data_IF_124168719006
#
_entry.id   IF_124168719006
#
_cell.length_a   1.000
_cell.length_b   1.000
_cell.length_c   1.000
_cell.angle_alpha   90.00
_cell.angle_beta   90.00
_cell.angle_gamma   90.00
#
_symmetry.space_group_name_H-M   'P 1'
#
loop_
_entity.id
_entity.type
_entity.pdbx_description
1 polymer ?
#
# COMPACT_ATOMS: atom_id res chain seq x y z
N UNK A 1 22.15 -1.81 -7.25
CA UNK A 1 21.54 -0.61 -6.95
C UNK A 1 21.58 0.67 -6.21
N UNK A 2 21.36 1.57 -5.59
CA UNK A 2 21.52 2.38 -4.41
C UNK A 2 20.72 2.82 -4.13
N UNK A 3 20.04 2.70 -2.54
CA UNK A 3 18.54 2.76 -1.95
C UNK A 3 17.37 4.29 -2.68
N UNK A 4 18.81 5.04 -3.08
CA UNK A 4 18.39 6.33 -3.32
C UNK A 4 17.70 6.24 -5.19
N UNK A 5 18.23 5.43 -5.45
CA UNK A 5 17.92 5.17 -7.13
C UNK A 5 16.21 4.45 -6.59
N UNK A 6 16.68 2.78 -5.76
CA UNK A 6 15.34 2.28 -5.89
C UNK A 6 14.13 3.71 -5.70
N UNK A 7 13.96 4.27 -4.56
CA UNK A 7 13.15 5.59 -4.58
C UNK A 7 12.91 6.30 -5.54
N UNK A 8 14.09 6.64 -6.47
CA UNK A 8 13.70 7.34 -7.76
C UNK A 8 12.72 6.76 -8.74
N UNK A 9 13.33 5.51 -8.84
CA UNK A 9 12.12 4.81 -9.58
C UNK A 9 10.81 4.65 -9.57
N UNK A 10 10.90 3.75 -7.81
CA UNK A 10 9.38 3.88 -7.42
C UNK A 10 8.60 4.85 -7.69
N UNK A 11 9.43 6.01 -6.91
CA UNK A 11 8.30 7.50 -7.16
C UNK A 11 8.20 7.96 -9.02
N UNK A 12 8.73 7.53 -9.93
CA UNK A 12 8.71 7.83 -11.21
C UNK A 12 7.18 6.77 -11.39
N UNK A 13 7.61 5.83 -11.15
CA UNK A 13 6.43 4.81 -11.95
C UNK A 13 4.64 4.76 -10.53
N UNK A 14 4.96 5.34 -9.54
CA UNK A 14 3.87 5.69 -8.78
C UNK A 14 2.81 6.80 -9.52
N UNK A 15 3.54 7.61 -10.54
CA UNK A 15 3.26 8.92 -11.19
C UNK A 15 2.10 8.50 -11.90
N UNK A 16 2.24 7.46 -12.37
CA UNK A 16 1.17 7.02 -13.44
C UNK A 16 0.49 5.98 -13.04
N UNK A 17 0.99 5.61 -11.53
CA UNK A 17 -0.62 4.72 -11.34
C UNK A 17 -1.74 5.01 -11.26
N UNK A 18 -2.64 6.47 -11.10
CA UNK A 18 -3.91 6.81 -11.03
C UNK A 18 -4.29 6.46 -12.71
N UNK A 19 -3.66 6.58 -13.48
CA UNK A 19 -3.68 6.75 -15.09
C UNK A 19 -4.20 5.16 -15.64
N UNK A 20 -3.31 3.85 -15.09
CA UNK A 20 -3.26 2.82 -15.13
C UNK A 20 -4.32 1.64 -14.57
N UNK A 21 -4.76 2.15 -12.92
CA UNK A 21 -5.80 2.11 -12.35
C UNK A 21 -6.83 2.23 -12.36
N UNK A 22 -7.52 3.49 -13.14
CA UNK A 22 -8.44 4.24 -13.66
C UNK A 22 -8.93 4.79 -12.59
N UNK A 23 -8.38 5.19 -11.46
CA UNK A 23 -8.30 5.77 -9.99
C UNK A 23 -9.40 7.22 -10.58
N UNK A 24 -10.62 7.51 -10.27
CA UNK A 24 -10.85 9.25 -10.03
C UNK A 24 -10.88 9.42 -8.70
N UNK A 25 -9.45 10.68 -8.45
CA UNK A 25 -9.21 11.36 -7.03
C UNK A 25 -10.64 11.28 -6.09
N UNK A 26 -12.02 11.35 -6.88
CA UNK A 26 -13.29 11.65 -6.20
C UNK A 26 -14.55 11.10 -5.19
N UNK A 27 -13.84 9.61 -4.70
CA UNK A 27 -14.31 8.88 -3.87
C UNK A 27 -14.40 8.60 -2.55
N UNK A 28 -13.87 10.08 -1.83
CA UNK A 28 -13.53 10.32 -0.54
C UNK A 28 -14.65 10.87 -0.35
N UNK A 29 -15.88 10.91 0.17
CA UNK A 29 -16.90 11.47 0.93
C UNK A 29 -18.22 11.11 0.98
N UNK A 30 -18.12 9.86 1.38
CA UNK A 30 -19.48 9.41 1.97
C UNK A 30 -19.11 8.75 3.36
N UNK A 31 -20.77 9.73 4.32
CA UNK A 31 -20.65 9.34 5.39
C UNK A 31 -21.21 8.04 6.26
N UNK A 32 -20.40 7.41 7.18
CA UNK A 32 -20.28 6.28 7.79
C UNK A 32 -22.17 6.37 8.48
N UNK A 33 -23.06 5.76 7.63
CA UNK A 33 -23.95 5.90 7.73
C UNK A 33 -24.44 4.72 9.06
N UNK A 34 -24.63 5.12 10.14
CA UNK A 34 -25.18 3.95 11.43
C UNK A 34 -26.34 2.59 10.55
N UNK A 35 -25.84 1.60 10.37
CA UNK A 35 -26.90 0.48 10.07
C UNK A 35 -28.16 0.59 11.11
N UNK A 36 -27.95 0.79 12.66
CA UNK A 36 -28.62 0.62 13.49
C UNK A 36 -28.18 1.63 14.88
N UNK A 37 -27.80 2.68 14.98
CA UNK A 37 -27.20 3.65 15.76
C UNK A 37 -26.27 2.69 16.58
N UNK A 38 -25.47 1.55 16.86
CA UNK A 38 -24.91 1.06 16.98
C UNK A 38 -23.24 1.87 16.97
N UNK A 39 -22.20 1.39 17.36
CA UNK A 39 -20.88 1.67 17.56
C UNK A 39 -20.32 0.41 16.22
N UNK A 40 -19.06 0.87 15.10
CA UNK A 40 -18.54 -0.16 14.57
C UNK A 40 -17.96 -1.39 15.27
N UNK A 41 -17.56 -0.54 16.81
CA UNK A 41 -17.16 -2.08 18.07
C UNK A 41 -18.49 -2.65 17.95
N UNK A 42 -19.51 -2.22 17.71
CA UNK A 42 -20.40 -3.33 18.34
C UNK A 42 -21.10 -4.10 17.13
N UNK A 43 -20.92 -3.49 16.33
CA UNK A 43 -21.20 -4.34 14.80
C UNK A 43 -20.24 -4.90 14.27
N UNK A 44 -19.30 -5.12 14.78
CA UNK A 44 -17.74 -6.20 14.68
C UNK A 44 -18.27 -7.11 15.53
N UNK A 45 -19.26 -6.84 16.93
CA UNK A 45 -19.11 -8.41 17.87
C UNK A 45 -18.21 -7.64 19.12
N UNK A 46 -18.37 -6.33 19.68
CA UNK A 46 -17.51 -6.09 20.34
C UNK A 46 -16.03 -6.31 20.48
N UNK A 47 -15.16 -5.83 21.65
CA UNK A 47 -13.83 -5.30 22.19
C UNK A 47 -12.82 -6.67 21.49
N UNK A 48 -13.87 -7.70 22.29
CA UNK A 48 -12.69 -9.21 22.03
C UNK A 48 -12.96 -9.36 20.21
N UNK A 49 -13.56 -9.30 19.72
CA UNK A 49 -13.62 -9.48 18.39
C UNK A 49 -13.11 -8.39 17.67
N UNK A 50 -12.81 -7.19 17.95
CA UNK A 50 -12.20 -5.94 17.37
C UNK A 50 -10.51 -6.64 17.95
N UNK A 51 -10.01 -7.33 18.83
CA UNK A 51 -8.64 -7.97 19.16
C UNK A 51 -8.49 -8.85 18.08
N UNK A 52 -9.15 -10.04 18.21
CA UNK A 52 -9.07 -11.10 17.64
C UNK A 52 -8.88 -10.21 15.77
N UNK A 53 -9.74 -9.46 15.59
CA UNK A 53 -9.68 -8.75 13.99
C UNK A 53 -7.90 -8.53 13.89
N UNK A 54 -7.42 -7.42 14.80
CA UNK A 54 -5.95 -7.23 14.39
C UNK A 54 -4.80 -8.10 14.72
N UNK A 55 -5.52 -9.12 15.19
CA UNK A 55 -4.50 -10.22 15.90
C UNK A 55 -4.30 -10.82 14.29
N UNK A 56 -5.51 -11.50 14.36
CA UNK A 56 -5.75 -12.02 12.30
C UNK A 56 -4.98 -11.39 11.50
N UNK A 57 -5.11 -10.09 11.21
CA UNK A 57 -4.86 -8.96 10.21
C UNK A 57 -3.40 -8.71 10.27
N UNK A 58 -2.77 -8.95 11.30
CA UNK A 58 -1.01 -8.67 11.52
C UNK A 58 -0.68 -9.93 11.43
N UNK A 59 -1.11 -11.43 11.21
CA UNK A 59 -0.71 -12.25 11.23
C UNK A 59 -0.61 -12.76 9.38
N UNK A 60 -1.70 -12.23 8.64
CA UNK A 60 -1.72 -12.23 7.59
C UNK A 60 -0.82 -11.11 6.95
N UNK A 61 -0.75 -10.07 7.31
CA UNK A 61 0.33 -8.93 6.67
C UNK A 61 1.66 -9.20 6.85
N UNK A 62 2.17 -10.28 7.60
CA UNK A 62 3.17 -10.69 8.55
C UNK A 62 3.73 -11.54 6.85
N UNK A 63 2.88 -12.59 6.86
CA UNK A 63 3.21 -13.24 5.66
C UNK A 63 2.97 -13.13 4.13
N UNK A 64 1.85 -11.80 3.71
CA UNK A 64 2.24 -11.28 2.77
C UNK A 64 3.57 -10.17 2.72
N UNK A 65 4.41 -10.63 1.46
CA UNK A 65 5.15 -10.05 0.83
C UNK A 65 5.53 -8.52 0.57
N UNK A 66 4.11 -8.04 0.01
CA UNK A 66 4.00 -6.60 -0.07
C UNK A 66 3.74 -5.92 0.93
N UNK A 67 4.00 -6.24 2.67
CA UNK A 67 3.87 -5.76 3.52
C UNK A 67 5.02 -6.39 4.74
N UNK A 68 5.30 -7.15 4.25
CA UNK A 68 6.38 -7.98 6.02
C UNK A 68 7.43 -7.41 6.45
N UNK A 69 7.91 -6.77 5.11
CA UNK A 69 9.55 -6.24 5.63
C UNK A 69 8.71 -5.13 6.75
N UNK A 70 7.81 -4.42 6.69
CA UNK A 70 7.39 -3.42 7.59
C UNK A 70 6.89 -3.73 9.01
N UNK A 71 6.54 -5.30 9.17
CA UNK A 71 6.13 -5.72 10.21
C UNK A 71 7.25 -6.52 11.11
N UNK A 72 7.92 -7.25 10.23
CA UNK A 72 8.92 -8.22 10.32
C UNK A 72 10.16 -7.63 11.27
N UNK A 73 9.30 -7.70 12.99
CA UNK A 73 10.32 -6.85 13.76
C UNK A 73 10.44 -7.50 14.89
N UNK A 74 11.05 -7.34 15.84
CA UNK A 74 11.25 -8.35 17.09
C UNK A 74 10.15 -8.55 18.00
N UNK A 75 9.95 -9.44 18.65
CA UNK A 75 8.40 -9.52 19.18
C UNK A 75 8.02 -8.63 20.27
N UNK A 76 8.92 -7.77 20.97
CA UNK A 76 8.79 -6.81 21.94
C UNK A 76 7.63 -5.45 20.77
N UNK A 77 8.54 -5.65 19.64
CA UNK A 77 8.15 -4.35 18.69
C UNK A 77 7.14 -4.62 18.15
N UNK A 78 6.50 -5.87 17.46
CA UNK A 78 5.18 -5.90 17.16
C UNK A 78 4.43 -6.58 17.92
N UNK A 79 4.41 -6.73 19.31
CA UNK A 79 3.32 -6.79 20.15
C UNK A 79 2.79 -5.21 20.34
N UNK A 80 3.72 -3.96 20.38
CA UNK A 80 3.78 -2.65 20.18
C UNK A 80 3.25 -2.57 19.61
N UNK A 81 3.22 -3.02 18.19
CA UNK A 81 2.67 -2.63 16.48
C UNK A 81 1.17 -2.84 16.83
N UNK A 82 0.60 -4.44 16.84
CA UNK A 82 -0.86 -4.62 17.35
C UNK A 82 -1.70 -3.73 18.52
N UNK A 83 -0.90 -3.63 19.50
CA UNK A 83 -1.41 -2.60 20.71
C UNK A 83 -1.89 -1.48 19.73
N UNK A 84 -0.91 -1.00 19.20
CA UNK A 84 -1.58 0.55 18.92
C UNK A 84 -2.16 0.04 17.71
N UNK A 85 -2.15 -0.61 16.47
CA UNK A 85 -3.39 -0.88 15.85
C UNK A 85 -4.80 -0.78 16.25
N UNK A 86 -4.84 -1.93 17.77
CA UNK A 86 -5.88 -2.15 18.48
C UNK A 86 -6.27 -0.65 19.08
N UNK A 87 -5.59 -0.10 19.68
CA UNK A 87 -6.03 1.40 20.49
C UNK A 87 -6.32 2.22 19.07
N UNK A 88 -6.03 2.46 17.87
CA UNK A 88 -6.38 3.42 17.00
C UNK A 88 -8.24 2.76 16.02
N UNK A 89 -7.87 1.55 16.13
CA UNK A 89 -9.62 1.20 15.33
C UNK A 89 -10.33 1.14 16.61
N UNK A 90 -9.97 0.79 17.70
CA UNK A 90 -10.96 0.82 19.13
C UNK A 90 -11.52 2.44 18.79
N UNK A 91 -10.54 3.24 18.95
CA UNK A 91 -11.18 4.62 18.72
C UNK A 91 -12.07 5.21 17.70
N UNK A 92 -11.51 5.05 16.30
CA UNK A 92 -11.88 5.16 15.21
C UNK A 92 -13.32 4.56 15.39
N UNK A 93 -13.26 3.37 15.91
CA UNK A 93 -14.82 2.65 15.75
C UNK A 93 -15.74 2.86 16.70
N UNK A 94 -15.72 3.49 17.52
CA UNK A 94 -16.47 4.29 18.81
C UNK A 94 -15.99 3.31 20.54
N UNK A 95 -15.32 2.74 20.13
CA UNK A 95 -14.63 1.63 21.57
C UNK A 95 -13.91 2.82 22.66
N UNK A 96 -14.10 2.34 23.73
CA UNK A 96 -13.67 2.81 25.10
C UNK A 96 -12.02 3.04 24.67
N UNK A 97 -11.20 2.50 23.80
CA UNK A 97 -9.89 2.91 24.13
C UNK A 97 -9.35 3.95 22.78
N UNK A 98 -8.93 4.87 23.42
CA UNK A 98 -8.77 6.04 22.58
C UNK A 98 -7.38 6.60 21.78
N UNK A 99 -7.04 6.72 20.31
CA UNK A 99 -5.85 6.87 19.92
C UNK A 99 -5.77 8.30 19.48
N UNK A 100 -4.34 9.12 19.38
CA UNK A 100 -4.64 10.09 18.87
C UNK A 100 -4.18 10.17 17.15
N UNK A 101 -4.72 10.31 16.20
CA UNK A 101 -4.47 9.91 15.07
C UNK A 101 -3.45 11.15 14.73
N UNK A 102 -3.02 12.01 15.42
CA UNK A 102 -1.85 13.25 15.14
C UNK A 102 -0.52 12.31 14.85
N UNK A 103 -0.70 10.97 15.64
CA UNK A 103 0.58 10.56 15.91
C UNK A 103 0.84 9.71 14.51
N UNK A 104 0.05 8.98 13.66
CA UNK A 104 -0.28 8.32 12.60
C UNK A 104 0.99 8.75 11.90
N UNK A 105 1.24 10.43 10.85
CA UNK A 105 1.87 10.60 10.46
C UNK A 105 3.18 10.39 10.44
N UNK A 106 3.67 11.00 11.77
CA UNK A 106 5.14 10.91 12.28
C UNK A 106 5.48 9.80 12.60
N UNK A 107 4.19 8.55 12.75
CA UNK A 107 5.25 7.28 13.14
C UNK A 107 5.64 6.70 11.60
N UNK A 108 5.13 7.07 10.69
CA UNK A 108 5.15 6.37 8.91
C UNK A 108 6.15 7.18 8.30
N UNK A 109 6.25 8.58 8.76
CA UNK A 109 6.99 9.69 7.69
C UNK A 109 8.11 9.10 6.98
N UNK A 110 8.67 8.01 8.25
CA UNK A 110 10.66 7.78 7.40
C UNK A 110 10.30 5.95 7.22
N UNK A 111 9.07 5.85 7.23
CA UNK A 111 8.43 4.17 6.28
C UNK A 111 8.82 4.94 4.84
N UNK A 112 9.29 3.70 3.85
CA UNK A 112 8.71 4.29 2.80
C UNK A 112 7.35 3.42 1.90
N UNK A 113 6.59 4.12 2.88
CA UNK A 113 4.62 3.27 2.40
C UNK A 113 4.23 3.73 1.34
N UNK A 114 3.90 2.88 0.69
CA UNK A 114 3.34 3.58 -0.96
C UNK A 114 1.71 2.87 -0.74
N UNK A 115 0.98 3.60 -1.72
CA UNK A 115 -0.41 3.19 -1.81
C UNK A 115 -0.54 1.68 -2.04
N UNK A 116 0.61 0.82 -2.84
CA UNK A 116 0.52 -0.35 -2.81
C UNK A 116 0.72 -0.90 -1.33
N UNK A 117 1.48 -0.64 -0.47
CA UNK A 117 1.72 -1.16 0.95
C UNK A 117 0.46 -0.93 1.48
N UNK A 118 -0.09 0.41 1.39
CA UNK A 118 -1.03 0.75 2.15
C UNK A 118 -2.34 -0.57 1.71
N UNK A 119 -2.50 -0.64 0.66
CA UNK A 119 -3.86 -1.51 -0.21
C UNK A 119 -3.37 -3.01 0.24
N UNK A 120 -2.22 -3.39 0.34
CA UNK A 120 -2.06 -4.53 0.81
C UNK A 120 -2.54 -5.25 2.07
N UNK A 121 -1.96 -4.03 3.73
CA UNK A 121 -2.35 -3.76 4.68
C UNK A 121 -3.98 -4.29 5.18
N UNK A 122 -4.68 -3.21 3.66
CA UNK A 122 -6.26 -2.77 3.54
C UNK A 122 -7.01 -4.48 3.28
N UNK A 123 -6.39 -5.32 1.94
CA UNK A 123 -6.75 -6.53 1.58
C UNK A 123 -6.96 -7.54 3.12
N UNK A 124 -6.10 -7.62 3.83
CA UNK A 124 -5.66 -8.53 5.09
C UNK A 124 -6.47 -7.75 6.12
N UNK A 125 -6.74 -6.84 6.62
CA UNK A 125 -8.06 -6.44 7.68
C UNK A 125 -9.06 -6.83 6.58
N UNK A 126 -9.78 -7.31 4.78
CA UNK A 126 -11.09 -7.45 4.84
C UNK A 126 -11.02 -8.88 4.70
N UNK A 127 -9.93 -9.79 4.64
CA UNK A 127 -9.90 -11.28 4.54
C UNK A 127 -10.24 -11.35 6.68
N UNK A 128 -9.54 -10.73 7.27
CA UNK A 128 -9.24 -10.94 8.54
C UNK A 128 -10.93 -10.75 9.27
N UNK A 129 -11.47 -9.76 8.47
CA UNK A 129 -13.05 -9.61 8.90
C UNK A 129 -13.73 -10.75 8.37
N UNK A 130 -13.75 -11.14 7.00
CA UNK A 130 -14.00 -12.45 6.38
C UNK A 130 -14.52 -13.46 7.11
N UNK A 131 -13.14 -13.74 8.20
CA UNK A 131 -13.37 -15.12 8.81
C UNK A 131 -13.68 -14.90 10.09
N UNK A 132 -13.47 -13.56 10.29
CA UNK A 132 -14.90 -13.64 11.62
C UNK A 132 -16.48 -13.32 11.44
N UNK A 133 -16.83 -13.41 10.40
CA UNK A 133 -18.19 -13.19 10.08
C UNK A 133 -18.73 -12.02 9.83
N UNK A 134 -18.01 -10.24 9.70
CA UNK A 134 -18.38 -9.19 9.46
C UNK A 134 -19.28 -9.48 8.45
N UNK A 135 -20.65 -8.80 8.46
CA UNK A 135 -21.21 -8.67 7.56
C UNK A 135 -20.74 -6.82 5.97
N UNK A 136 -20.95 -7.48 4.83
CA UNK A 136 -20.84 -7.09 3.87
C UNK A 136 -20.76 -5.34 4.33
N UNK A 137 -21.77 -4.93 4.45
CA UNK A 137 -22.10 -3.19 5.40
C UNK A 137 -20.99 -2.63 6.30
N UNK A 138 -21.29 -3.52 7.09
CA UNK A 138 -20.00 -3.48 8.68
C UNK A 138 -18.56 -2.96 7.99
N UNK A 139 -18.01 -4.68 6.64
CA UNK A 139 -16.78 -3.93 6.13
C UNK A 139 -16.41 -3.21 5.63
N UNK A 140 -17.50 -2.43 4.59
CA UNK A 140 -17.72 -1.17 4.14
C UNK A 140 -17.26 -0.07 4.94
N UNK A 141 -17.50 -0.44 5.73
CA UNK A 141 -17.71 0.87 6.73
C UNK A 141 -16.16 0.92 7.65
N UNK A 142 -15.81 0.09 7.85
CA UNK A 142 -14.40 -0.11 8.06
C UNK A 142 -13.10 0.08 7.39
N UNK A 143 -13.68 -0.17 6.50
CA UNK A 143 -12.72 0.04 5.02
C UNK A 143 -12.45 2.12 4.74
N UNK A 144 -13.78 1.99 4.68
CA UNK A 144 -13.84 3.68 4.68
C UNK A 144 -13.69 4.72 5.91
N UNK A 145 -13.83 3.94 7.49
CA UNK A 145 -13.15 4.23 8.19
C UNK A 145 -11.12 4.86 8.26
N UNK A 146 -10.62 3.07 7.68
CA UNK A 146 -9.39 2.98 7.44
C UNK A 146 -8.70 3.84 6.55
N UNK A 147 -9.38 4.03 5.73
CA UNK A 147 -8.72 4.55 4.10
C UNK A 147 -8.90 6.01 4.24
N UNK A 148 -9.25 6.97 5.35
CA UNK A 148 -9.32 8.46 5.74
C UNK A 148 -7.37 8.36 6.53
N UNK A 149 -7.53 7.32 6.61
CA UNK A 149 -6.13 7.41 7.25
C UNK A 149 -4.71 7.43 6.29
N UNK A 150 -5.03 7.22 5.14
CA UNK A 150 -3.95 6.72 3.72
C UNK A 150 -2.68 7.63 3.63
N UNK A 151 -3.56 9.14 3.47
CA UNK A 151 -2.96 10.45 3.14
C UNK A 151 -1.64 10.54 4.79
N UNK A 152 -2.43 10.66 5.52
CA UNK A 152 -0.83 10.53 6.93
C UNK A 152 -0.35 9.10 6.93
N UNK A 153 -0.34 8.02 6.34
CA UNK A 153 0.82 6.88 6.43
C UNK A 153 1.57 6.81 5.29
N UNK A 154 1.01 7.66 4.11
CA UNK A 154 1.82 7.55 2.74
C UNK A 154 2.73 9.21 3.18
N UNK A 155 2.66 9.56 3.33
CA UNK A 155 2.99 11.10 3.15
C UNK A 155 4.57 10.82 3.25
N UNK A 156 4.98 10.67 4.29
CA UNK A 156 6.55 10.03 3.84
C UNK A 156 6.86 9.84 2.80
N UNK A 157 5.97 9.26 2.32
CA UNK A 157 6.51 8.72 0.45
C UNK A 157 6.21 9.79 -0.39
N UNK A 158 5.00 10.33 -0.31
CA UNK A 158 4.58 11.42 -1.31
C UNK A 158 5.82 12.72 -1.29
N UNK A 159 5.83 12.86 0.07
CA UNK A 159 7.01 14.00 0.18
C UNK A 159 8.65 14.21 -0.55
N UNK A 160 8.72 12.45 -0.69
CA UNK A 160 10.05 11.98 -1.44
C UNK A 160 9.75 12.28 -2.74
N UNK A 161 8.25 11.78 -3.12
CA UNK A 161 7.91 11.81 -4.51
C UNK A 161 7.82 13.33 -4.87
N UNK A 162 7.76 14.17 -4.35
CA UNK A 162 7.48 15.42 -4.83
C UNK A 162 8.85 16.41 -4.33
N UNK A 163 9.94 15.96 -4.17
CA UNK A 163 11.09 16.35 -3.57
C UNK A 163 12.22 15.62 -5.52
N UNK A 164 11.55 14.68 -5.14
CA UNK A 164 12.64 14.03 -6.39
C UNK A 164 12.27 14.32 -7.57
N UNK A 165 10.24 14.61 -7.68
CA UNK A 165 9.88 15.46 -8.79
C UNK A 165 10.82 16.39 -9.20
N UNK A 166 10.90 17.18 -8.26
CA UNK A 166 11.17 18.64 -8.24
C UNK A 166 12.85 18.65 -8.57
N UNK A 167 13.76 17.75 -8.01
CA UNK A 167 15.54 17.20 -8.66
C UNK A 167 15.36 16.64 -9.90
N UNK A 168 14.67 16.11 -10.67
CA UNK A 168 14.19 15.32 -11.78
C UNK A 168 13.59 16.55 -12.61
N UNK A 169 12.63 17.72 -12.67
CA UNK A 169 12.42 18.65 -13.08
C UNK A 169 14.13 19.75 -13.46
N UNK A 170 14.80 19.72 -11.86
CA UNK A 170 16.16 20.10 -12.32
C UNK A 170 17.74 19.44 -13.09
N UNK A 171 17.34 18.49 -12.93
CA UNK A 171 18.35 17.76 -13.00
C UNK A 171 17.95 16.59 -14.34
N UNK A 172 17.09 16.22 -15.02
CA UNK A 172 16.54 15.99 -16.44
C UNK A 172 16.20 14.21 -16.10
N UNK A 173 15.38 13.98 -16.75
CA UNK A 173 14.58 12.75 -16.52
C UNK A 173 15.53 11.67 -17.09
N UNK A 174 16.16 12.61 -18.00
CA UNK A 174 17.48 11.51 -18.92
C UNK A 174 18.81 11.32 -18.14
N UNK A 175 19.03 11.61 -17.27
CA UNK A 175 19.89 11.60 -16.11
C UNK A 175 19.76 9.95 -15.52
N UNK A 176 18.16 9.82 -15.17
CA UNK A 176 17.62 8.90 -14.71
C UNK A 176 17.92 6.97 -15.46
N UNK A 177 17.62 7.73 -16.63
CA UNK A 177 17.86 6.92 -18.20
C UNK A 177 19.15 6.60 -18.11
N UNK A 178 20.05 7.42 -18.44
CA UNK A 178 21.74 7.23 -18.08
C UNK A 178 21.93 6.20 -17.44
N UNK A 179 21.89 6.92 -16.04
CA UNK A 179 21.92 5.91 -14.66
C UNK A 179 21.78 4.43 -15.05
N UNK A 180 20.69 4.10 -15.25
CA UNK A 180 20.03 3.23 -15.43
C UNK A 180 20.67 2.01 -16.64
N UNK A 181 21.46 2.58 -16.64
CA UNK A 181 22.11 1.74 -18.24
C UNK A 181 21.31 1.95 -19.50
N UNK A 182 20.75 3.40 -19.79
CA UNK A 182 19.90 3.65 -20.79
C UNK A 182 19.20 2.08 -21.31
N UNK A 183 19.18 2.19 -22.63
CA UNK A 183 18.12 1.37 -23.05
C UNK A 183 18.42 -0.10 -23.19
N UNK A 184 19.92 -0.38 -22.82
CA UNK A 184 20.20 -2.00 -22.57
C UNK A 184 19.81 -1.94 -21.28
N UNK A 185 19.65 -1.09 -20.41
CA UNK A 185 19.43 -1.56 -18.79
C UNK A 185 18.26 -1.85 -18.42
N UNK A 186 17.32 -0.74 -19.33
CA UNK A 186 15.79 -0.90 -19.29
C UNK A 186 15.37 -2.36 -19.95
N UNK A 187 16.30 -2.59 -20.87
CA UNK A 187 15.96 -3.95 -21.44
C UNK A 187 15.79 -4.98 -20.73
N UNK A 188 17.10 -5.25 -19.75
CA UNK A 188 17.83 -5.83 -18.57
C UNK A 188 17.09 -6.16 -17.13
N UNK A 189 16.59 -4.46 -16.95
CA UNK A 189 15.40 -4.21 -16.03
C UNK A 189 13.99 -5.01 -16.24
N UNK A 190 13.53 -4.80 -17.60
CA UNK A 190 12.02 -5.98 -18.01
C UNK A 190 12.59 -6.59 -17.82
N UNK A 191 13.28 -7.89 -18.51
CA UNK A 191 13.72 -9.35 -18.33
C UNK A 191 13.75 -9.44 -16.77
N UNK A 192 14.47 -9.00 -16.11
CA UNK A 192 14.18 -9.75 -14.14
C UNK A 192 12.99 -9.09 -13.78
N UNK A 193 11.98 -7.94 -14.40
CA UNK A 193 11.11 -7.79 -14.11
C UNK A 193 10.11 -8.85 -13.88
N UNK A 194 10.13 -9.27 -15.14
CA UNK A 194 9.23 -10.36 -16.04
C UNK A 194 9.70 -11.75 -14.89
N UNK A 195 10.59 -12.14 -14.66
CA UNK A 195 11.38 -13.22 -13.81
C UNK A 195 10.57 -13.35 -12.46
N UNK A 196 10.21 -12.21 -11.97
CA UNK A 196 9.32 -11.67 -10.66
C UNK A 196 7.96 -11.73 -11.02
N UNK A 197 7.16 -11.60 -11.70
CA UNK A 197 5.91 -11.51 -12.33
C UNK A 197 5.51 -13.41 -12.42
N UNK A 198 6.38 -13.64 -13.52
CA UNK A 198 6.48 -15.47 -13.69
C UNK A 198 6.15 -15.97 -12.27
N UNK A 199 7.20 -15.73 -11.19
CA UNK A 199 6.91 -16.12 -9.82
C UNK A 199 5.66 -15.77 -8.88
N UNK A 200 5.04 -14.65 -9.61
CA UNK A 200 4.12 -14.34 -8.69
C UNK A 200 3.21 -14.93 -8.97
N UNK A 201 2.44 -15.70 -7.98
CA UNK A 201 1.26 -16.23 -8.45
C UNK A 201 -0.44 -15.64 -8.28
N UNK A 202 -0.06 -14.44 -7.72
CA UNK A 202 -0.84 -13.87 -7.94
C UNK A 202 -1.71 -13.12 -9.28
N UNK A 203 -0.63 -12.62 -10.13
CA UNK A 203 -0.67 -12.29 -11.30
C UNK A 203 0.04 -12.82 -12.42
N UNK A 204 0.77 -13.81 -12.08
CA UNK A 204 1.26 -14.68 -13.25
C UNK A 204 0.57 -15.14 -14.44
N UNK A 205 -0.76 -15.48 -14.00
CA UNK A 205 -1.74 -15.78 -14.63
C UNK A 205 -2.51 -14.64 -16.12
N UNK A 206 -2.15 -13.28 -15.50
CA UNK A 206 -2.33 -12.54 -16.70
C UNK A 206 -1.08 -12.36 -17.68
N UNK A 207 0.21 -12.85 -17.52
CA UNK A 207 1.05 -12.33 -17.95
C UNK A 207 1.82 -13.78 -18.78
N UNK A 208 0.99 -14.47 -19.55
CA UNK A 208 1.42 -15.83 -19.78
C UNK A 208 0.78 -15.58 -21.43
N UNK A 209 1.45 -16.83 -22.35
CA UNK A 209 1.18 -16.68 -23.70
C UNK A 209 2.19 -16.07 -24.59
N UNK A 210 1.56 -15.98 -26.05
CA UNK A 210 2.34 -15.82 -27.29
C UNK A 210 2.31 -14.08 -26.92
N UNK A 211 1.45 -13.32 -26.48
CA UNK A 211 1.34 -12.06 -26.47
C UNK A 211 2.56 -11.55 -25.26
N UNK A 212 3.01 -12.34 -24.34
CA UNK A 212 4.19 -11.98 -23.23
C UNK A 212 5.32 -10.93 -24.00
N UNK A 213 6.11 -11.36 -24.93
CA UNK A 213 6.88 -11.06 -25.74
C UNK A 213 6.62 -9.75 -25.84
N UNK A 214 5.22 -9.40 -26.58
CA UNK A 214 4.67 -8.08 -27.13
C UNK A 214 4.71 -7.03 -25.54
N UNK A 215 3.89 -7.77 -24.56
CA UNK A 215 3.94 -6.76 -23.66
C UNK A 215 5.22 -6.02 -22.91
N UNK A 216 6.35 -7.12 -22.78
CA UNK A 216 8.05 -6.86 -22.72
C UNK A 216 8.29 -6.04 -23.21
N UNK A 217 8.10 -5.96 -25.21
CA UNK A 217 8.44 -4.80 -25.84
C UNK A 217 7.59 -3.49 -25.17
N UNK A 218 6.76 -3.51 -25.24
CA UNK A 218 5.91 -2.77 -24.97
C UNK A 218 6.24 -1.57 -23.29
N UNK A 219 5.97 -2.41 -22.40
CA UNK A 219 6.74 -2.03 -21.51
C UNK A 219 8.09 -0.89 -21.47
N UNK A 220 8.83 -1.84 -21.99
CA UNK A 220 10.31 -1.36 -22.23
C UNK A 220 10.28 0.07 -23.01
N UNK A 221 9.06 0.23 -24.21
CA UNK A 221 9.26 1.22 -24.80
C UNK A 221 7.92 2.81 -23.79
N UNK A 222 7.97 2.01 -22.91
CA UNK A 222 6.74 2.92 -21.92
C UNK A 222 7.69 3.00 -20.55
N UNK A 223 8.40 2.71 -20.63
CA UNK A 223 9.34 2.86 -18.81
C UNK A 223 10.99 3.79 -19.73
N UNK A 224 11.39 3.58 -20.87
CA UNK A 224 11.76 4.29 -21.38
C UNK A 224 11.80 6.01 -21.61
N UNK A 225 10.25 6.20 -22.00
CA UNK A 225 9.44 6.96 -22.51
C UNK A 225 9.08 7.91 -20.96
N UNK A 226 8.99 7.22 -19.85
CA UNK A 226 8.48 7.82 -18.53
C UNK A 226 9.60 8.04 -17.54
N UNK A 227 11.13 7.55 -18.07
CA UNK A 227 12.35 7.67 -17.74
C UNK A 227 12.87 8.72 -18.44
N UNK A 228 12.87 9.37 -19.64
CA UNK A 228 13.77 10.06 -20.00
C UNK A 228 14.32 9.17 -21.57
#
# INVERSE_FOLDING_TARGET
>A
MSPELIDEVVVSLEEVRPSVLGIKEDDAHTMVQSKDDKSLVDRLGGDLSLEALVENMYERAKEDSRVRYFLEKGKAKQKQIRMKMYQYLSGAFGGPVQYDAKLLKPAHYFMNITNYHFDALCDSLVEAAKDIGVDSITLDDVFLVVNRTRSDITTGCMVRMEIAKQEGEKGGRERLFEKLGGQEGIEAFIVRLYECVERDKRINAFFEGSKLKSIKKAQSAYITMVLG
#
